data_IF_016210958441
#
_entry.id   IF_016210958441
#
_cell.length_a   1.000
_cell.length_b   1.000
_cell.length_c   1.000
_cell.angle_alpha   90.00
_cell.angle_beta   90.00
_cell.angle_gamma   90.00
#
_symmetry.space_group_name_H-M   'P 1'
#
loop_
_entity.id
_entity.type
_entity.pdbx_description
1 polymer ?
#
# COMPACT_ATOMS: atom_id res chain seq x y z
N UNK A 1 -14.63 -6.46 -1.27
CA UNK A 1 -14.18 -7.51 -1.60
C UNK A 1 -12.19 -7.86 -1.29
N UNK A 2 -11.98 -6.50 -1.17
CA UNK A 2 -10.63 -6.53 -0.14
C UNK A 2 -10.37 -7.52 0.97
N UNK A 3 -11.62 -6.72 1.75
CA UNK A 3 -11.52 -6.91 3.48
C UNK A 3 -11.77 -8.65 3.54
N UNK A 4 -12.68 -9.08 2.03
CA UNK A 4 -13.51 -10.48 2.78
C UNK A 4 -11.86 -11.37 1.64
N UNK A 5 -10.72 -11.05 1.12
CA UNK A 5 -10.06 -11.72 1.20
C UNK A 5 -8.76 -12.27 2.04
N UNK A 6 -8.06 -13.27 1.59
CA UNK A 6 -7.24 -13.55 2.75
C UNK A 6 -5.48 -13.00 2.48
N UNK A 7 -5.38 -12.92 0.80
CA UNK A 7 -4.59 -12.40 0.39
C UNK A 7 -4.77 -11.84 -0.97
N UNK A 8 -4.01 -10.52 -1.71
CA UNK A 8 -4.29 -9.57 -2.60
C UNK A 8 -2.74 -10.47 -3.74
N UNK A 9 -3.24 -10.44 -5.44
CA UNK A 9 -2.51 -10.74 -6.04
C UNK A 9 -2.31 -9.89 -7.09
N UNK A 10 -1.62 -8.99 -7.62
CA UNK A 10 -1.76 -8.10 -9.02
C UNK A 10 -0.30 -7.50 -8.65
N UNK A 11 -0.31 -6.43 -10.19
CA UNK A 11 0.88 -6.06 -10.41
C UNK A 11 1.11 -4.33 -9.12
N UNK A 12 2.19 -4.29 -8.97
CA UNK A 12 2.58 -2.68 -7.98
C UNK A 12 2.08 -1.39 -8.42
N UNK A 13 1.67 -0.79 -7.85
CA UNK A 13 0.89 0.14 -7.89
C UNK A 13 0.61 1.44 -6.73
N UNK A 14 0.38 2.58 -6.93
CA UNK A 14 -0.15 3.34 -5.53
C UNK A 14 -1.39 2.72 -4.69
N UNK A 15 -2.38 2.78 -5.55
CA UNK A 15 -3.40 2.83 -5.35
C UNK A 15 -3.79 1.13 -4.68
N UNK A 16 -3.14 0.45 -5.22
CA UNK A 16 -3.40 -1.20 -4.57
C UNK A 16 -2.80 -1.61 -3.46
N UNK A 17 -1.20 -0.72 -3.46
CA UNK A 17 -0.56 -0.78 -2.27
C UNK A 17 -1.71 -0.14 -1.09
N UNK A 18 -1.92 1.29 -1.86
CA UNK A 18 -2.43 1.61 -0.33
C UNK A 18 -3.68 0.56 0.06
N UNK A 19 -4.88 0.27 -0.74
CA UNK A 19 -5.67 -0.29 -0.26
C UNK A 19 -5.00 -1.62 0.02
N UNK A 20 -4.11 -2.24 0.01
CA UNK A 20 -3.99 -3.61 0.80
C UNK A 20 -3.16 -3.08 2.07
N UNK A 21 -2.67 -1.81 2.58
CA UNK A 21 -2.09 -1.34 3.49
C UNK A 21 -3.52 -0.67 4.43
N UNK A 22 -4.23 -0.01 3.97
CA UNK A 22 -5.41 -0.02 4.57
C UNK A 22 -6.34 -0.30 5.57
N UNK A 23 -6.12 -2.31 4.89
CA UNK A 23 -7.04 -3.43 5.25
C UNK A 23 -5.90 -4.06 5.46
N UNK A 24 -4.75 -3.91 5.84
CA UNK A 24 -3.92 -4.59 6.48
C UNK A 24 -4.18 -6.30 5.68
N UNK A 25 -4.34 -6.46 3.99
CA UNK A 25 -4.65 -7.71 3.24
C UNK A 25 -2.61 -7.76 2.92
N UNK A 26 -2.33 -8.91 3.28
CA UNK A 26 -1.14 -9.23 2.36
C UNK A 26 -1.54 -9.20 0.98
N UNK A 27 -0.01 -8.48 0.42
CA UNK A 27 -0.47 -8.66 -1.06
C UNK A 27 1.56 -9.28 -2.15
N UNK A 28 0.48 -9.97 -2.42
CA UNK A 28 1.69 -10.93 -3.61
C UNK A 28 1.67 -9.56 -4.39
N UNK A 29 2.98 -9.15 -4.81
CA UNK A 29 3.21 -8.33 -6.16
C UNK A 29 3.97 -8.56 -7.04
N UNK A 30 3.71 -8.53 -8.42
CA UNK A 30 4.09 -8.64 -9.75
C UNK A 30 5.45 -7.29 -9.38
N UNK A 31 6.46 -7.24 -10.29
CA UNK A 31 7.33 -6.23 -10.27
C UNK A 31 6.88 -5.14 -12.03
N UNK A 32 7.09 -4.18 -12.03
CA UNK A 32 6.81 -3.33 -13.63
C UNK A 32 7.98 -2.10 -14.04
N UNK A 33 8.87 -2.91 -14.96
CA UNK A 33 10.06 -2.46 -15.60
C UNK A 33 9.48 -0.91 -16.11
N UNK A 34 10.35 -0.31 -15.49
CA UNK A 34 10.68 1.42 -16.16
C UNK A 34 9.21 1.81 -14.99
N UNK A 35 8.93 1.15 -13.89
CA UNK A 35 8.15 1.99 -12.89
C UNK A 35 8.84 2.70 -11.96
N UNK A 36 8.82 4.40 -11.78
CA UNK A 36 9.60 5.23 -11.19
C UNK A 36 9.18 5.06 -9.69
N UNK A 37 7.79 4.80 -9.06
CA UNK A 37 7.33 4.58 -7.82
C UNK A 37 7.52 3.16 -7.23
N UNK A 38 8.16 2.19 -7.93
CA UNK A 38 8.08 1.19 -7.06
C UNK A 38 9.15 0.83 -6.15
N UNK A 39 10.41 1.74 -6.47
CA UNK A 39 11.21 0.81 -5.41
C UNK A 39 10.85 1.48 -3.74
N UNK A 40 10.00 3.11 -4.50
CA UNK A 40 9.31 3.50 -2.75
C UNK A 40 8.12 2.42 -1.85
N UNK A 41 7.53 2.26 -3.15
CA UNK A 41 5.98 0.95 -2.99
C UNK A 41 6.34 -0.03 -2.62
N UNK A 42 7.20 -0.73 -2.59
CA UNK A 42 8.04 -1.93 -2.53
C UNK A 42 9.13 -1.62 -1.10
N UNK A 43 9.28 -0.73 -0.64
CA UNK A 43 9.81 -0.10 0.46
C UNK A 43 8.93 -0.46 1.74
N UNK A 44 8.09 0.44 1.28
CA UNK A 44 6.63 0.75 2.18
C UNK A 44 6.12 -0.75 2.40
N UNK A 45 5.69 -1.39 1.45
CA UNK A 45 5.18 -3.38 2.13
C UNK A 45 6.04 -3.65 2.68
N UNK A 46 7.37 -4.08 2.49
CA UNK A 46 8.81 -4.35 3.26
C UNK A 46 8.53 -3.69 5.03
N UNK A 47 8.53 -2.21 4.69
CA UNK A 47 8.45 -2.29 5.91
C UNK A 47 7.10 -2.43 7.33
N UNK A 48 6.25 -2.51 6.50
CA UNK A 48 4.61 -2.29 6.66
C UNK A 48 4.33 -4.64 6.71
N UNK A 49 5.54 -5.13 6.98
CA UNK A 49 5.20 -6.59 6.88
C UNK A 49 3.76 -6.47 5.41
N UNK A 50 3.69 -6.26 4.54
CA UNK A 50 2.29 -5.83 4.00
C UNK A 50 3.02 -6.71 2.64
N UNK A 51 3.93 -7.32 2.15
CA UNK A 51 3.97 -8.18 0.31
C UNK A 51 5.17 -9.06 0.50
N UNK A 52 4.73 -9.68 -0.71
CA UNK A 52 6.02 -10.62 -1.08
C UNK A 52 6.11 -10.42 -2.33
N UNK A 53 7.17 -10.40 -2.97
CA UNK A 53 7.40 -10.35 -4.50
C UNK A 53 7.00 -11.29 -5.11
N UNK A 54 6.66 -11.39 -6.28
CA UNK A 54 6.62 -12.61 -6.96
C UNK A 54 6.96 -12.14 -8.18
N UNK A 55 8.48 -12.64 -8.81
CA UNK A 55 8.83 -12.62 -10.54
C UNK A 55 7.65 -13.18 -11.29
N UNK A 56 7.87 -12.49 -12.72
CA UNK A 56 6.50 -11.88 -13.73
C UNK A 56 7.38 -14.24 -14.13
N UNK A 57 7.81 -14.45 -14.69
CA UNK A 57 8.15 -15.72 -14.47
C UNK A 57 7.49 -16.77 -13.81
N UNK A 58 7.00 -16.59 -12.65
CA UNK A 58 6.28 -17.48 -11.73
C UNK A 58 4.90 -17.07 -11.92
N UNK A 59 4.49 -15.94 -12.04
CA UNK A 59 3.15 -15.72 -12.67
C UNK A 59 2.75 -16.01 -13.80
N UNK A 60 3.25 -16.26 -14.85
CA UNK A 60 3.05 -17.40 -16.07
C UNK A 60 3.05 -18.53 -15.95
N UNK A 61 3.66 -18.73 -15.28
CA UNK A 61 4.34 -20.45 -14.97
C UNK A 61 3.13 -21.17 -13.22
N UNK A 62 2.59 -19.97 -13.16
CA UNK A 62 1.60 -20.55 -12.20
C UNK A 62 2.22 -21.06 -10.89
N UNK A 63 3.43 -20.80 -10.72
CA UNK A 63 4.30 -21.08 -9.68
C UNK A 63 3.90 -20.04 -8.62
N UNK A 64 2.66 -20.15 -8.47
CA UNK A 64 2.20 -19.18 -7.28
C UNK A 64 1.75 -19.03 -5.89
N UNK A 65 1.48 -20.91 -5.28
CA UNK A 65 1.54 -21.51 -4.21
C UNK A 65 2.49 -20.81 -3.21
N UNK A 66 3.82 -21.25 -3.61
CA UNK A 66 4.25 -20.91 -2.74
C UNK A 66 5.03 -19.13 -2.43
N UNK A 67 4.54 -18.18 -3.38
CA UNK A 67 4.15 -16.88 -2.99
C UNK A 67 3.11 -16.04 -1.94
N UNK A 68 1.93 -17.39 -2.16
CA UNK A 68 0.96 -17.16 -1.47
C UNK A 68 0.59 -17.69 -0.13
N UNK A 69 1.49 -18.60 0.38
CA UNK A 69 1.78 -19.62 1.42
C UNK A 69 2.92 -18.28 2.02
N UNK A 70 3.94 -17.30 1.53
CA UNK A 70 4.69 -17.05 2.18
C UNK A 70 3.78 -15.78 2.77
N UNK A 71 3.13 -15.02 1.69
CA UNK A 71 1.72 -14.14 2.09
C UNK A 71 1.34 -14.03 3.11
N UNK A 72 0.39 -15.58 3.39
CA UNK A 72 -0.56 -15.55 4.78
C UNK A 72 0.15 -15.95 5.73
N UNK A 73 1.66 -15.65 5.51
CA UNK A 73 2.65 -15.90 7.41
C UNK A 73 2.45 -14.51 7.81
N UNK A 74 2.65 -13.63 6.66
CA UNK A 74 2.68 -12.15 6.89
C UNK A 74 1.93 -11.41 8.19
N UNK A 75 2.08 -10.28 8.42
CA UNK A 75 1.48 -9.71 9.64
C UNK A 75 1.57 -8.24 8.89
N UNK A 76 0.60 -7.50 8.51
CA UNK A 76 0.44 -6.56 8.13
C UNK A 76 0.20 -5.36 8.83
N UNK A 77 1.09 -4.54 9.02
CA UNK A 77 1.19 -3.83 10.94
C UNK A 77 0.84 -2.15 10.18
N UNK A 78 0.21 -1.80 9.06
CA UNK A 78 0.24 -0.09 8.54
C UNK A 78 -1.55 0.28 9.82
N UNK A 79 -0.62 1.13 10.17
CA UNK A 79 -1.75 1.95 11.41
C UNK A 79 -2.09 3.67 10.98
N UNK A 80 -1.86 3.99 9.45
CA UNK A 80 -1.65 5.11 9.28
C UNK A 80 -3.38 5.34 9.17
N UNK A 81 -4.08 6.49 8.79
CA UNK A 81 -4.99 7.32 8.56
C UNK A 81 -5.50 6.66 7.06
N UNK A 82 -6.65 6.55 6.71
CA UNK A 82 -7.21 6.27 5.32
C UNK A 82 -8.42 7.66 4.71
N UNK A 83 -8.21 8.26 5.44
CA UNK A 83 -8.84 9.56 5.49
C UNK A 83 -8.10 10.54 4.55
N UNK A 84 -7.18 10.25 3.94
CA UNK A 84 -6.22 11.22 2.88
C UNK A 84 -7.70 12.73 2.26
N UNK A 85 -8.03 11.91 1.84
CA UNK A 85 -9.49 12.80 1.04
C UNK A 85 -9.71 14.18 1.55
N UNK A 86 -10.47 13.25 3.24
CA UNK A 86 -10.89 14.97 3.82
C UNK A 86 -10.10 15.57 4.34
N UNK A 87 -9.28 15.09 4.74
CA UNK A 87 -7.29 15.73 5.32
C UNK A 87 -7.14 17.06 4.41
N UNK A 88 -7.31 16.76 3.00
CA UNK A 88 -6.84 17.14 1.63
C UNK A 88 -7.83 18.28 1.53
N UNK A 89 -8.77 17.93 1.33
CA UNK A 89 -9.85 18.81 1.19
C UNK A 89 -10.29 20.03 2.26
N UNK A 90 -10.30 19.21 3.52
CA UNK A 90 -9.93 20.79 4.86
C UNK A 90 -8.70 21.59 4.55
N UNK A 91 -7.69 21.24 4.18
CA UNK A 91 -6.71 22.03 3.83
C UNK A 91 -6.77 23.00 2.87
N UNK A 92 -7.45 22.99 1.79
CA UNK A 92 -7.75 23.52 0.72
C UNK A 92 -9.00 24.57 1.11
N UNK A 93 -10.00 24.09 1.98
CA UNK A 93 -11.18 24.76 2.45
C UNK A 93 -10.43 26.14 3.20
N UNK A 94 -9.29 25.50 4.03
CA UNK A 94 -9.09 26.76 5.30
C UNK A 94 -7.99 27.65 4.40
N UNK A 95 -7.36 27.40 3.23
CA UNK A 95 -6.55 28.05 2.15
C UNK A 95 -7.61 29.13 1.67
N UNK A 96 -8.51 28.61 1.50
CA UNK A 96 -9.62 29.50 0.41
C UNK A 96 -10.22 30.93 1.46
N UNK A 97 -10.49 30.39 3.02
CA UNK A 97 -11.13 31.17 3.71
C UNK A 97 -9.94 31.89 4.33
N UNK A 98 -8.69 31.86 3.91
CA UNK A 98 -7.42 32.81 4.40
C UNK A 98 -7.53 32.64 6.32
N UNK A 99 -7.70 31.28 6.28
CA UNK A 99 -7.56 30.72 8.14
C UNK A 99 -6.09 30.29 8.36
N UNK A 100 -5.71 31.27 9.05
CA UNK A 100 -4.07 30.50 9.53
C UNK A 100 -4.08 29.00 9.85
N UNK A 101 -3.18 28.41 8.65
CA UNK A 101 -3.21 27.40 9.02
C UNK A 101 -1.87 26.68 9.95
N UNK A 102 -2.53 26.38 10.80
CA UNK A 102 -1.75 26.02 12.07
C UNK A 102 -1.30 24.43 12.03
N UNK A 103 0.00 24.40 11.12
CA UNK A 103 0.35 23.01 11.10
C UNK A 103 -0.38 21.95 12.96
N UNK A 104 -1.08 21.37 12.71
CA UNK A 104 -0.58 19.99 14.27
C UNK A 104 0.47 19.55 13.19
N UNK A 105 1.34 19.49 14.88
CA UNK A 105 2.67 18.72 13.99
C UNK A 105 2.61 17.13 13.90
N UNK A 106 3.00 16.92 12.52
CA UNK A 106 2.87 15.43 12.04
C UNK A 106 4.25 15.16 12.52
N UNK A 107 4.09 14.28 13.74
CA UNK A 107 4.90 13.50 13.61
C UNK A 107 5.28 12.48 12.77
N UNK A 108 6.93 13.44 11.94
CA UNK A 108 7.63 12.39 10.70
C UNK A 108 8.24 10.89 11.24
N UNK A 109 8.09 10.41 10.37
CA UNK A 109 8.75 8.84 10.93
C UNK A 109 9.85 8.24 11.20
#
# INVERSE_FOLDING_TARGET
>A
MIAASDCMIGKIGYGTVSEALAYKIPFVFVRRDYFNEEPFLRNLLECYQGGVEMPIKDMFSGYWTRHLQNAINLKPSYEGGTNGGEVVARVIQDIAIAKSYAPTKVNTF
#
